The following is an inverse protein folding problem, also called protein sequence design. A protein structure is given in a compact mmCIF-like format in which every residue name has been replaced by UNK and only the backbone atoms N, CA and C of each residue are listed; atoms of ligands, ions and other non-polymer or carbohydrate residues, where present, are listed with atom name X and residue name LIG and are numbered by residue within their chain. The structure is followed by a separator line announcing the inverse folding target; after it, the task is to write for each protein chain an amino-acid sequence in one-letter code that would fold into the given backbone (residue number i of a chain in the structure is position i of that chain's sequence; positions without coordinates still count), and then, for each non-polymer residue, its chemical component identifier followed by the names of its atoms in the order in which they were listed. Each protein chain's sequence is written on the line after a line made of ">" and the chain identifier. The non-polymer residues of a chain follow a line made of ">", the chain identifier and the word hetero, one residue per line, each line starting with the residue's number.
data_IF_888859032143
#
_entry.id   IF_888859032143
#
_cell.length_a   1.000
_cell.length_b   1.000
_cell.length_c   1.000
_cell.angle_alpha   90.00
_cell.angle_beta   90.00
_cell.angle_gamma   90.00
#
_symmetry.space_group_name_H-M   'P 1'
#
loop_
_entity.id
_entity.type
_entity.pdbx_description
1 polymer ?
#
# COMPACT_ATOMS: atom_id res chain seq x y z
N UNK A 1 20.79 24.27 12.12
CA UNK A 1 20.50 23.99 12.89
C UNK A 1 19.34 23.95 13.36
N UNK A 2 18.43 22.82 12.45
CA UNK A 2 17.43 22.37 13.10
C UNK A 2 16.95 21.55 14.47
N UNK A 3 16.62 22.73 15.49
CA UNK A 3 15.84 22.11 16.77
C UNK A 3 15.48 20.51 16.85
N UNK A 4 16.62 19.22 17.04
CA UNK A 4 16.25 18.37 17.69
C UNK A 4 15.88 18.26 19.21
N UNK A 5 15.32 19.30 19.48
CA UNK A 5 15.20 19.60 21.01
C UNK A 5 13.43 18.92 21.87
N UNK A 6 13.59 17.62 21.40
CA UNK A 6 12.94 16.76 22.12
C UNK A 6 12.85 15.11 21.81
N UNK A 7 13.81 14.53 21.73
CA UNK A 7 14.29 13.39 21.71
C UNK A 7 12.73 12.71 21.24
N UNK A 8 12.33 12.91 19.92
CA UNK A 8 11.24 12.05 19.53
C UNK A 8 12.21 11.25 18.19
N UNK A 9 12.43 10.06 18.10
CA UNK A 9 12.98 9.26 17.09
C UNK A 9 12.27 9.65 15.80
N UNK A 10 12.81 10.20 14.65
CA UNK A 10 12.30 10.49 13.57
C UNK A 10 11.87 9.33 12.71
N UNK A 11 10.81 9.61 12.19
CA UNK A 11 10.26 8.38 11.06
C UNK A 11 10.35 8.29 10.46
N UNK A 12 10.74 6.86 9.89
CA UNK A 12 11.52 6.62 8.74
C UNK A 12 11.11 7.50 7.09
N UNK A 13 9.96 7.98 7.64
CA UNK A 13 9.25 8.86 6.12
C UNK A 13 9.47 9.90 6.07
N UNK A 14 9.99 10.65 7.35
CA UNK A 14 11.22 11.77 7.73
C UNK A 14 12.42 11.84 7.40
N UNK A 15 12.81 10.48 7.45
CA UNK A 15 14.21 10.37 7.12
C UNK A 15 14.38 10.17 5.12
N UNK A 16 13.40 9.49 4.11
CA UNK A 16 13.39 9.46 3.34
C UNK A 16 12.89 10.84 2.69
N UNK A 17 12.25 11.75 3.50
CA UNK A 17 12.07 12.91 2.60
C UNK A 17 13.17 13.94 2.77
N UNK A 18 13.63 13.86 3.79
CA UNK A 18 15.59 14.43 4.07
C UNK A 18 16.46 14.06 2.84
N UNK A 19 16.16 12.74 2.30
CA UNK A 19 17.50 12.27 1.80
C UNK A 19 17.38 13.18 0.54
N UNK A 20 15.66 12.62 0.16
CA UNK A 20 15.44 12.72 -1.32
C UNK A 20 15.57 14.36 -1.55
N UNK A 21 15.17 15.66 -0.35
CA UNK A 21 15.56 17.03 -0.86
C UNK A 21 16.70 16.89 -1.23
N UNK A 22 18.11 16.41 -0.52
CA UNK A 22 19.44 16.60 -0.43
C UNK A 22 19.78 16.33 -2.29
N UNK A 23 19.19 15.30 -2.97
CA UNK A 23 19.41 15.04 -4.81
C UNK A 23 18.70 16.17 -5.41
N UNK A 24 17.66 17.06 -4.64
CA UNK A 24 16.95 17.91 -5.46
C UNK A 24 17.69 18.77 -6.07
N UNK A 25 18.36 19.39 -6.83
CA UNK A 25 19.17 20.57 -8.09
C UNK A 25 18.20 21.73 -7.96
N UNK A 26 18.53 22.48 -6.98
CA UNK A 26 18.14 24.26 -7.35
C UNK A 26 16.64 24.24 -6.23
N UNK A 27 16.78 25.60 -5.28
CA UNK A 27 16.06 26.02 -4.53
C UNK A 27 14.20 26.03 -5.04
N UNK A 28 13.92 26.55 -6.57
CA UNK A 28 12.82 26.42 -6.39
C UNK A 28 12.16 24.61 -6.40
N UNK A 29 13.22 23.85 -6.74
CA UNK A 29 12.69 22.76 -7.23
C UNK A 29 12.20 22.04 -5.74
N UNK A 30 12.92 22.14 -4.78
CA UNK A 30 13.40 21.93 -3.53
C UNK A 30 12.01 22.67 -2.58
N UNK A 31 11.51 24.12 -2.71
CA UNK A 31 10.67 24.54 -1.92
C UNK A 31 9.28 24.24 -2.14
N UNK A 32 9.40 23.72 -3.69
CA UNK A 32 7.90 22.82 -4.29
C UNK A 32 7.58 21.31 -3.78
N UNK A 33 9.20 20.71 -3.80
CA UNK A 33 8.54 19.68 -3.10
C UNK A 33 8.59 19.57 -1.62
N UNK A 34 8.85 20.43 -1.01
CA UNK A 34 8.55 20.52 0.56
C UNK A 34 6.78 20.82 0.38
N UNK A 35 6.26 21.88 -0.36
CA UNK A 35 4.64 22.36 0.07
C UNK A 35 4.20 20.95 -0.56
N UNK A 36 4.73 20.47 -1.94
CA UNK A 36 3.60 19.25 -1.84
C UNK A 36 3.71 17.90 -0.93
N UNK A 37 4.72 17.88 0.20
CA UNK A 37 4.84 16.78 1.32
C UNK A 37 4.02 17.87 2.50
N UNK A 38 4.14 18.41 2.95
CA UNK A 38 3.43 19.74 3.90
C UNK A 38 2.33 19.61 4.02
N UNK A 39 1.62 19.84 2.72
CA UNK A 39 -0.20 20.02 3.08
C UNK A 39 -0.49 18.24 3.13
N UNK A 40 0.28 16.95 2.66
CA UNK A 40 -0.40 15.89 3.47
C UNK A 40 -0.47 15.27 4.50
N UNK A 41 -1.11 14.91 5.03
CA UNK A 41 -1.04 14.37 6.55
C UNK A 41 -0.45 13.16 6.65
N UNK A 42 0.76 13.73 7.90
CA UNK A 42 1.85 12.84 8.27
C UNK A 42 1.72 10.82 8.40
N UNK A 43 0.73 11.30 9.34
CA UNK A 43 -0.25 10.13 9.58
C UNK A 43 -0.47 9.19 7.82
N UNK A 44 -1.06 9.88 7.12
CA UNK A 44 -1.44 8.73 5.84
C UNK A 44 -0.14 8.64 5.30
N UNK A 45 1.00 9.34 5.09
CA UNK A 45 2.16 8.92 4.53
C UNK A 45 2.95 7.69 5.97
N UNK A 46 3.03 7.99 6.78
CA UNK A 46 3.16 6.56 7.38
C UNK A 46 2.69 5.60 7.15
N UNK A 47 1.28 5.53 7.24
CA UNK A 47 0.42 4.42 6.90
C UNK A 47 0.49 4.01 5.30
N UNK A 48 0.97 4.62 4.15
CA UNK A 48 1.25 3.81 2.74
C UNK A 48 2.16 3.18 2.74
N UNK A 49 3.46 3.68 3.46
CA UNK A 49 4.46 3.02 3.71
C UNK A 49 4.40 1.89 4.31
N UNK A 50 3.92 1.90 5.70
CA UNK A 50 3.55 0.59 6.70
C UNK A 50 2.68 -0.42 6.65
N UNK A 51 1.72 -0.20 6.15
CA UNK A 51 0.32 -0.96 5.96
C UNK A 51 0.48 -1.80 4.15
N UNK A 52 1.48 -0.87 3.47
CA UNK A 52 0.40 -0.85 1.83
C UNK A 52 2.07 -0.84 0.99
N UNK A 53 3.23 -0.23 0.98
CA UNK A 53 4.41 -0.33 -0.03
C UNK A 53 5.30 -1.25 0.11
N UNK A 54 5.18 -0.88 1.63
CA UNK A 54 6.43 -2.06 2.29
C UNK A 54 6.07 -3.35 2.38
N UNK A 55 4.82 -4.19 2.58
CA UNK A 55 4.40 -4.99 2.52
C UNK A 55 4.19 -5.57 1.21
N UNK A 56 3.41 -4.94 0.54
CA UNK A 56 3.74 -5.34 -0.82
C UNK A 56 4.95 -5.73 -1.84
N UNK A 57 5.75 -4.69 -1.37
CA UNK A 57 7.19 -4.93 -2.11
C UNK A 57 7.80 -6.09 -1.48
N UNK A 58 7.44 -6.66 -0.14
CA UNK A 58 8.33 -8.07 0.58
C UNK A 58 7.25 -9.02 -0.37
N UNK A 59 5.97 -8.69 -0.28
CA UNK A 59 4.87 -10.26 -0.40
C UNK A 59 4.77 -10.64 -1.82
N UNK A 60 5.11 -9.54 -2.54
CA UNK A 60 5.37 -9.59 -4.23
C UNK A 60 6.39 -10.33 -4.19
N UNK A 61 7.60 -10.55 -3.39
CA UNK A 61 8.32 -11.53 -3.74
C UNK A 61 8.46 -12.43 -2.55
N UNK A 62 7.58 -12.97 -2.28
CA UNK A 62 7.49 -13.89 -1.20
C UNK A 62 8.65 -14.27 -0.20
N UNK A 63 8.66 -12.53 0.46
CA UNK A 63 9.66 -12.66 1.51
C UNK A 63 8.52 -11.96 2.88
N UNK A 64 8.85 -12.68 3.90
CA UNK A 64 7.97 -11.87 5.34
C UNK A 64 8.81 -10.39 5.97
N UNK A 65 7.72 -9.41 5.95
CA UNK A 65 8.48 -8.22 6.17
C UNK A 65 7.90 -7.93 7.68
N UNK A 66 8.78 -7.23 8.75
CA UNK A 66 8.30 -7.16 9.69
C UNK A 66 7.71 -5.33 9.50
N UNK A 67 7.82 -4.50 10.66
CA UNK A 67 7.40 -3.35 11.08
C UNK A 67 8.02 -2.48 9.37
N UNK A 68 7.49 -1.44 9.36
CA UNK A 68 8.85 -0.36 8.56
C UNK A 68 9.19 0.46 9.06
N UNK A 69 10.52 0.24 9.70
CA UNK A 69 11.72 1.14 10.08
C UNK A 69 12.80 2.20 9.54
N UNK A 70 13.89 2.66 10.08
CA UNK A 70 14.73 3.36 9.77
C UNK A 70 15.31 2.29 9.30
N UNK A 71 15.82 1.24 9.29
CA UNK A 71 16.85 0.39 9.06
C UNK A 71 16.15 0.02 7.56
N UNK A 72 14.74 -0.09 6.73
CA UNK A 72 14.59 -0.15 5.97
C UNK A 72 14.74 0.60 4.86
N UNK A 73 14.88 2.12 4.89
CA UNK A 73 14.56 3.49 4.27
C UNK A 73 15.65 2.93 2.87
N UNK A 74 16.53 1.97 2.83
CA UNK A 74 17.50 1.93 1.33
C UNK A 74 16.49 1.46 0.50
N UNK A 75 15.42 0.99 0.37
CA UNK A 75 14.39 0.20 -0.15
C UNK A 75 13.28 1.31 -0.67
N UNK A 76 13.43 2.78 -0.61
CA UNK A 76 13.09 3.43 -1.31
C UNK A 76 13.70 4.78 -1.40
N UNK A 77 15.36 4.79 -1.36
CA UNK A 77 16.31 5.90 -1.73
C UNK A 77 16.15 5.80 -3.42
N UNK A 78 15.95 4.69 -3.94
CA UNK A 78 15.54 4.93 -5.27
C UNK A 78 17.24 4.16 -6.37
N UNK A 79 17.25 5.18 -7.87
CA UNK A 79 18.29 4.95 -8.22
C UNK A 79 18.95 6.51 -8.68
N UNK A 80 19.96 6.72 -8.41
CA UNK A 80 20.27 7.85 -9.24
C UNK A 80 19.97 8.77 -10.37
N UNK A 81 19.40 9.81 -9.94
CA UNK A 81 18.50 10.97 -11.27
C UNK A 81 19.43 10.66 -12.23
N UNK A 82 20.61 10.65 -12.38
CA UNK A 82 21.33 10.83 -13.78
C UNK A 82 21.45 9.25 -13.89
N UNK A 83 20.97 8.29 -13.74
CA UNK A 83 21.54 7.38 -13.90
C UNK A 83 20.65 6.57 -15.86
N UNK A 84 21.35 5.51 -16.24
CA UNK A 84 20.43 5.64 -17.50
C UNK A 84 19.63 4.66 -16.91
N UNK A 85 19.06 4.12 -15.88
CA UNK A 85 18.09 3.18 -15.66
C UNK A 85 16.87 4.75 -15.75
N UNK A 86 17.24 5.78 -14.84
CA UNK A 86 16.55 6.80 -14.87
C UNK A 86 15.99 7.50 -16.14
N UNK A 87 16.81 7.29 -16.63
CA UNK A 87 16.64 8.33 -18.25
C UNK A 87 15.34 7.11 -18.85
N UNK A 88 15.84 5.86 -19.03
CA UNK A 88 14.92 5.13 -19.38
C UNK A 88 13.49 5.01 -19.11
N UNK A 89 13.56 5.21 -17.39
CA UNK A 89 12.73 5.00 -16.56
C UNK A 89 11.49 5.81 -17.08
N UNK A 90 11.60 7.53 -17.47
CA UNK A 90 11.18 8.61 -17.90
C UNK A 90 10.53 8.84 -19.16
N UNK A 91 11.18 7.52 -20.01
CA UNK A 91 11.34 7.84 -21.42
C UNK A 91 10.18 6.78 -21.58
N UNK A 92 10.31 5.79 -21.19
CA UNK A 92 9.17 4.53 -21.18
C UNK A 92 7.41 4.52 -20.46
N UNK A 93 7.34 5.44 -20.27
CA UNK A 93 6.39 5.67 -19.23
C UNK A 93 5.10 7.01 -19.65
N UNK A 94 4.64 7.02 -20.40
CA UNK A 94 3.76 8.12 -20.90
C UNK A 94 2.61 7.65 -20.44
N UNK A 95 1.95 6.70 -19.58
CA UNK A 95 0.56 6.19 -19.13
C UNK A 95 0.71 6.04 -17.12
N UNK A 96 1.51 4.53 -17.15
CA UNK A 96 2.24 4.75 -15.90
C UNK A 96 3.26 4.85 -15.56
N UNK A 97 3.66 5.60 -14.73
CA UNK A 97 5.41 5.99 -14.37
C UNK A 97 5.49 5.47 -12.91
N UNK A 98 5.36 5.04 -12.47
CA UNK A 98 5.70 3.85 -10.92
C UNK A 98 5.07 2.15 -10.78
N UNK A 99 5.86 1.71 -10.56
CA UNK A 99 4.81 0.21 -10.36
C UNK A 99 6.05 0.41 -8.39
N UNK A 100 5.12 -0.52 -7.89
CA UNK A 100 5.04 -0.87 -6.28
C UNK A 100 7.02 -1.54 -6.54
N UNK A 101 6.99 -2.42 -7.38
CA UNK A 101 8.34 -3.71 -6.91
C UNK A 101 9.32 -3.12 -8.06
N UNK A 102 9.33 -1.80 -8.60
CA UNK A 102 10.44 -1.65 -9.40
C UNK A 102 10.92 -0.28 -9.16
N UNK A 103 12.32 -0.20 -8.76
CA UNK A 103 13.32 1.27 -8.51
C UNK A 103 12.45 2.14 -8.80
N UNK A 104 12.43 3.56 -8.75
CA UNK A 104 12.38 4.88 -8.78
C UNK A 104 13.41 5.67 -9.25
N UNK A 105 13.33 6.87 -9.69
CA UNK A 105 14.43 7.83 -9.85
C UNK A 105 14.74 8.45 -7.87
N UNK A 106 15.59 8.61 -7.87
CA UNK A 106 15.72 9.52 -6.84
C UNK A 106 15.45 11.03 -6.60
N UNK A 107 15.32 11.52 -5.54
CA UNK A 107 14.63 13.10 -5.69
C UNK A 107 13.63 13.46 -5.57
N UNK A 108 13.15 14.03 -6.60
CA UNK A 108 11.88 14.68 -6.49
C UNK A 108 10.75 13.68 -7.31
N UNK A 109 11.08 12.59 -7.92
CA UNK A 109 9.98 11.55 -8.28
C UNK A 109 10.04 10.46 -6.75
N UNK A 110 10.66 10.82 -6.29
CA UNK A 110 10.34 10.00 -4.69
C UNK A 110 8.84 10.87 -4.40
N UNK A 111 8.66 11.96 -4.08
CA UNK A 111 7.71 13.06 -3.68
C UNK A 111 6.51 12.31 -4.73
N UNK A 112 6.47 12.38 -6.04
CA UNK A 112 5.38 12.34 -6.82
C UNK A 112 5.07 10.82 -7.04
N UNK A 113 5.70 9.78 -6.75
CA UNK A 113 5.92 8.46 -6.42
C UNK A 113 4.58 8.08 -5.03
N UNK A 114 5.16 8.90 -3.98
CA UNK A 114 4.48 9.30 -2.59
C UNK A 114 2.84 9.40 -3.09
N UNK A 115 2.70 10.66 -3.66
CA UNK A 115 1.67 11.54 -4.04
C UNK A 115 0.91 10.22 -4.87
N UNK A 116 1.38 10.06 -6.03
CA UNK A 116 0.87 8.54 -6.91
C UNK A 116 0.30 7.77 -6.29
N UNK A 117 0.93 7.13 -5.29
CA UNK A 117 -0.42 5.80 -4.60
C UNK A 117 -1.01 6.40 -3.26
N UNK A 118 -0.65 7.04 -2.55
CA UNK A 118 -1.77 7.62 -1.99
C UNK A 118 -3.02 8.40 -2.86
N UNK A 119 -3.20 8.62 -4.16
CA UNK A 119 -4.15 9.03 -4.75
C UNK A 119 -5.09 7.54 -5.23
N UNK A 120 -3.93 6.87 -5.60
CA UNK A 120 -4.29 5.26 -6.37
C UNK A 120 -5.05 4.52 -5.13
N UNK A 121 -4.52 4.62 -4.29
CA UNK A 121 -5.21 3.86 -2.53
C UNK A 121 -6.56 4.77 -2.36
N UNK A 122 -6.59 5.71 -2.61
CA UNK A 122 -8.09 6.88 -2.03
C UNK A 122 -8.97 6.52 -3.47
N UNK A 123 -8.67 6.59 -4.62
CA UNK A 123 -9.29 6.10 -5.69
C UNK A 123 -10.01 4.61 -5.68
N UNK A 124 -8.68 4.01 -5.47
CA UNK A 124 -9.74 2.45 -5.59
C UNK A 124 -10.58 2.09 -3.70
N UNK A 125 -10.21 2.96 -3.23
CA UNK A 125 -11.32 3.15 -1.65
C UNK A 125 -12.99 3.81 -2.31
N UNK A 126 -12.67 4.99 -2.82
CA UNK A 126 -13.71 5.52 -3.40
C UNK A 126 -14.24 4.57 -4.11
N UNK A 127 -13.96 3.74 -5.25
CA UNK A 127 -14.54 2.77 -5.82
C UNK A 127 -15.07 1.38 -5.50
N UNK A 128 -14.78 1.30 -4.43
CA UNK A 128 -15.36 0.13 -3.51
C UNK A 128 -16.61 0.63 -3.23
N UNK A 129 -16.34 2.56 -2.58
CA UNK A 129 -17.62 2.99 -1.77
C UNK A 129 -18.66 3.60 -2.86
N UNK A 130 -18.83 3.51 -4.16
CA UNK A 130 -19.76 4.14 -4.85
C UNK A 130 -20.11 2.98 -5.95
N UNK A 131 -19.30 1.98 -6.66
CA UNK A 131 -19.50 1.26 -7.83
C UNK A 131 -20.44 0.34 -7.31
N UNK A 132 -21.91 0.01 -8.27
CA UNK A 132 -22.73 -1.29 -8.04
C UNK A 132 -21.95 -2.54 -7.57
N UNK A 133 -21.53 -2.46 -8.88
CA UNK A 133 -20.53 -4.08 -8.76
C UNK A 133 -20.28 -4.32 -7.64
N UNK A 134 -19.60 -3.78 -7.16
CA UNK A 134 -18.76 -3.79 -5.66
C UNK A 134 -19.56 -3.43 -4.79
N UNK A 135 -21.24 -3.42 -4.76
CA UNK A 135 -21.48 -3.15 -3.11
C UNK A 135 -21.63 -4.37 -2.81
N UNK A 136 -21.58 -5.48 -3.23
CA UNK A 136 -21.62 -6.46 -1.64
C UNK A 136 -20.35 -6.22 -1.28
N UNK A 137 -18.84 -6.19 -2.12
CA UNK A 137 -17.60 -6.05 -0.75
C UNK A 137 -17.83 -5.12 0.04
N UNK A 138 -18.17 -4.05 -0.53
CA UNK A 138 -18.42 -2.80 0.29
C UNK A 138 -19.84 -3.19 1.53
N UNK A 139 -20.73 -3.76 1.49
CA UNK A 139 -21.31 -4.63 2.38
C UNK A 139 -20.19 -5.21 3.74
N UNK A 140 -19.88 -5.72 3.07
CA UNK A 140 -18.85 -7.08 3.78
C UNK A 140 -17.89 -6.19 5.04
N UNK A 141 -16.96 -5.45 4.19
CA UNK A 141 -16.18 -4.32 4.62
C UNK A 141 -16.85 -3.70 5.95
N UNK A 142 -17.91 -3.26 5.88
CA UNK A 142 -18.57 -2.33 6.48
C UNK A 142 -19.73 -3.19 7.94
N UNK A 143 -19.80 -4.41 7.37
CA UNK A 143 -20.54 -5.13 7.94
C UNK A 143 -20.87 -5.48 9.56
N UNK A 144 -19.37 -5.42 9.96
CA UNK A 144 -18.51 -5.68 11.24
C UNK A 144 -18.43 -4.32 12.04
N UNK A 145 -19.14 -3.30 11.59
CA UNK A 145 -18.77 -1.80 12.50
C UNK A 145 -20.28 -1.51 13.15
N UNK A 146 -21.32 -2.81 12.85
CA UNK A 146 -22.40 -2.91 13.85
C UNK A 146 -23.33 -1.45 13.87
N UNK A 147 -24.42 -1.32 13.47
CA UNK A 147 -25.34 -0.59 14.23
C UNK A 147 -25.93 0.49 13.47
N UNK A 148 -25.69 1.02 12.22
CA UNK A 148 -26.06 1.98 12.09
C UNK A 148 -26.69 2.11 10.17
N UNK A 149 -27.69 2.46 9.95
CA UNK A 149 -28.74 2.69 8.76
C UNK A 149 -27.35 3.47 7.60
N UNK A 150 -27.03 4.42 8.47
CA UNK A 150 -25.56 5.60 8.05
C UNK A 150 -24.83 4.49 7.45
N UNK A 151 -24.45 3.48 7.43
CA UNK A 151 -23.42 2.71 6.94
C UNK A 151 -23.53 2.31 5.31
N UNK A 152 -24.97 2.30 5.00
CA UNK A 152 -25.52 2.32 3.82
C UNK A 152 -25.28 3.48 3.12
N UNK A 153 -24.74 5.05 3.45
CA UNK A 153 -24.34 6.09 2.56
C UNK A 153 -23.19 6.58 2.82
N UNK A 154 -22.49 5.34 2.69
CA UNK A 154 -20.97 5.14 2.53
C UNK A 154 -20.21 5.65 0.87
N UNK A 155 -19.97 6.59 0.74
CA UNK A 155 -19.89 7.28 -0.65
C UNK A 155 -18.24 7.52 -1.12
N UNK A 156 -17.58 8.28 0.01
CA UNK A 156 -16.19 8.90 -0.22
C UNK A 156 -15.15 7.41 0.62
N UNK A 157 -14.28 7.65 0.40
CA UNK A 157 -12.80 7.28 0.63
C UNK A 157 -12.85 7.04 1.98
N UNK A 158 -12.93 8.17 2.59
CA UNK A 158 -12.88 8.60 3.97
C UNK A 158 -13.63 7.68 4.60
N UNK A 159 -15.18 7.90 4.21
CA UNK A 159 -16.00 7.76 5.28
C UNK A 159 -16.22 6.06 5.08
N UNK A 160 -15.03 5.70 4.16
CA UNK A 160 -14.88 3.78 4.02
C UNK A 160 -13.75 3.64 5.05
N UNK A 161 -12.50 4.47 5.07
CA UNK A 161 -12.07 4.48 6.21
C UNK A 161 -12.15 4.71 7.38
N UNK A 162 -13.16 5.51 8.04
CA UNK A 162 -13.99 5.27 9.09
C UNK A 162 -14.18 4.64 9.58
N UNK A 163 -15.22 3.08 8.91
CA UNK A 163 -15.49 2.45 8.97
C UNK A 163 -14.87 0.93 8.87
N UNK A 164 -14.04 1.22 8.19
CA UNK A 164 -12.56 -0.11 8.49
C UNK A 164 -11.97 0.30 9.72
N UNK A 165 -11.75 1.01 10.33
CA UNK A 165 -11.26 1.90 11.39
C UNK A 165 -11.77 1.51 12.88
N UNK A 166 -13.35 1.36 12.87
CA UNK A 166 -13.97 0.84 13.62
C UNK A 166 -14.06 -0.82 13.90
N UNK A 167 -13.58 -1.74 12.95
CA UNK A 167 -13.59 -3.28 12.68
C UNK A 167 -12.81 -3.79 13.62
N UNK A 168 -13.19 -4.85 13.81
CA UNK A 168 -12.32 -5.71 14.71
C UNK A 168 -10.98 -5.90 14.28
N UNK A 169 -9.77 -6.09 15.04
CA UNK A 169 -8.25 -5.61 14.82
C UNK A 169 -8.28 -6.85 13.95
N UNK A 170 -8.79 -8.47 13.62
CA UNK A 170 -8.50 -9.39 12.67
C UNK A 170 -8.99 -9.13 11.53
N UNK A 171 -10.31 -8.29 11.17
CA UNK A 171 -10.78 -7.90 10.39
C UNK A 171 -10.02 -7.11 9.58
N UNK A 172 -9.63 -6.10 10.20
CA UNK A 172 -8.98 -4.98 9.74
C UNK A 172 -7.53 -5.14 9.12
N UNK A 173 -6.72 -6.33 9.45
CA UNK A 173 -5.58 -7.17 8.96
C UNK A 173 -5.77 -7.84 7.83
N UNK A 174 -7.41 -8.71 7.44
CA UNK A 174 -8.32 -8.82 6.53
C UNK A 174 -8.16 -7.65 5.10
N UNK A 175 -8.44 -7.17 5.62
CA UNK A 175 -8.88 -5.59 5.18
C UNK A 175 -7.54 -5.19 4.23
N UNK A 176 -6.32 -4.80 5.08
CA UNK A 176 -5.25 -4.33 5.15
C UNK A 176 -4.53 -5.70 3.67
N UNK A 177 -4.74 -7.09 3.66
CA UNK A 177 -4.34 -7.51 2.81
C UNK A 177 -5.24 -7.43 1.53
N UNK A 178 -6.73 -7.40 2.12
CA UNK A 178 -7.29 -7.08 0.17
C UNK A 178 -6.57 -5.91 -0.34
N UNK A 179 -6.67 -4.49 -0.09
CA UNK A 179 -6.25 -3.21 -0.08
C UNK A 179 -4.78 -3.56 -0.75
N UNK A 180 -3.65 -3.76 0.19
CA UNK A 180 -2.68 -4.47 -0.46
C UNK A 180 -2.77 -5.20 -2.00
N UNK A 181 -3.27 -6.39 -2.34
CA UNK A 181 -3.66 -7.14 -2.87
C UNK A 181 -4.41 -6.56 -4.29
N UNK A 182 -5.44 -5.43 -3.81
CA UNK A 182 -5.94 -4.87 -4.68
C UNK A 182 -4.81 -3.35 -5.50
N UNK A 183 -4.74 -2.59 -4.56
CA UNK A 183 -3.32 -2.19 -4.96
C UNK A 183 -2.44 -2.29 -5.69
N UNK A 184 -1.51 -3.48 -5.68
CA UNK A 184 -0.76 -4.31 -6.45
C UNK A 184 -1.33 -4.69 -7.74
N UNK A 185 -2.71 -5.35 -7.85
CA UNK A 185 -3.27 -5.50 -8.61
C UNK A 185 -3.46 -4.18 -10.08
N UNK A 186 -3.96 -3.03 -9.13
CA UNK A 186 -4.13 -2.11 -9.87
C UNK A 186 -2.96 -0.88 -10.78
N UNK A 187 -1.94 -0.86 -10.03
CA UNK A 187 -1.00 -0.87 -9.96
C UNK A 187 -0.05 -1.38 -11.15
N UNK A 188 -0.63 -2.80 -11.28
CA UNK A 188 -0.02 -3.98 -12.74
C UNK A 188 -0.32 -3.24 -13.74
N UNK A 189 -1.74 -3.73 -14.00
CA UNK A 189 -3.30 -3.49 -14.89
C UNK A 189 -3.56 -2.13 -15.73
N UNK A 190 -3.92 -1.59 -14.39
CA UNK A 190 -4.18 0.14 -14.84
C UNK A 190 -5.55 -0.25 -15.04
N UNK A 191 -6.33 -1.13 -14.63
CA UNK A 191 -7.56 -1.60 -14.69
C UNK A 191 -8.32 -2.20 -13.23
N UNK A 192 -9.69 -1.71 -12.89
CA UNK A 192 -10.24 -2.33 -11.83
C UNK A 192 -11.65 -2.97 -12.64
N UNK A 193 -11.29 -4.26 -12.70
CA UNK A 193 -12.21 -5.44 -13.18
C UNK A 193 -13.02 -5.57 -11.74
N UNK A 194 -14.13 -5.60 -11.54
CA UNK A 194 -15.04 -6.01 -10.66
C UNK A 194 -15.29 -7.80 -10.19
N UNK A 195 -14.98 -8.65 -11.49
CA UNK A 195 -14.85 -10.12 -10.51
C UNK A 195 -13.03 -10.10 -10.43
N UNK A 196 -12.02 -9.76 -10.30
CA UNK A 196 -10.31 -9.71 -10.13
C UNK A 196 -10.89 -9.30 -8.56
N UNK A 197 -11.34 -8.29 -8.63
CA UNK A 197 -11.92 -7.33 -7.00
C UNK A 197 -12.76 -8.33 -6.24
N UNK A 198 -13.45 -9.02 -6.87
CA UNK A 198 -14.13 -9.86 -6.33
C UNK A 198 -13.38 -10.94 -5.35
N UNK A 199 -12.37 -11.40 -6.52
CA UNK A 199 -11.69 -13.05 -6.17
C UNK A 199 -10.19 -12.44 -5.04
N UNK A 200 -9.78 -11.20 -5.11
CA UNK A 200 -8.73 -11.00 -4.31
C UNK A 200 -9.31 -10.36 -2.79
N UNK A 201 -10.69 -9.81 -2.95
CA UNK A 201 -11.46 -9.77 -1.67
C UNK A 201 -11.60 -10.72 -0.75
N UNK A 202 -12.26 -12.08 -1.36
CA UNK A 202 -12.26 -13.52 -1.34
C UNK A 202 -11.15 -14.00 -0.89
N UNK A 203 -10.09 -14.13 -1.60
CA UNK A 203 -8.84 -14.42 -1.01
C UNK A 203 -8.59 -13.36 0.15
N UNK A 204 -8.32 -12.73 0.32
CA UNK A 204 -8.06 -12.18 1.68
C UNK A 204 -8.91 -12.12 2.50
N UNK A 205 -10.19 -12.42 2.44
CA UNK A 205 -11.09 -12.52 4.03
C UNK A 205 -11.00 -13.97 4.07
N UNK A 206 -10.39 -14.97 3.42
CA UNK A 206 -10.03 -16.61 3.63
C UNK A 206 -9.06 -16.74 4.85
N UNK A 207 -8.00 -15.62 5.00
CA UNK A 207 -7.47 -15.43 5.97
C UNK A 207 -8.12 -15.74 7.36
N UNK A 208 -9.21 -14.69 7.25
CA UNK A 208 -9.71 -15.26 8.50
C UNK A 208 -10.26 -16.75 8.97
N UNK A 209 -10.89 -17.72 7.82
CA UNK A 209 -11.35 -18.62 7.85
C UNK A 209 -9.60 -19.86 8.11
N UNK A 210 -8.55 -19.31 7.53
CA UNK A 210 -7.38 -20.18 7.42
C UNK A 210 -6.61 -20.33 8.51
N UNK A 211 -6.35 -19.15 9.34
CA UNK A 211 -6.22 -18.71 10.87
C UNK A 211 -6.85 -18.64 11.95
N UNK A 212 -6.50 -19.49 12.95
CA UNK A 212 -6.90 -18.96 14.39
C UNK A 212 -6.53 -17.91 14.91
N UNK A 213 -5.18 -17.51 14.57
CA UNK A 213 -4.88 -16.11 15.81
C UNK A 213 -4.57 -15.10 14.41
N UNK A 214 -5.01 -14.16 14.09
CA UNK A 214 -4.88 -13.10 13.46
C UNK A 214 -3.80 -12.06 13.65
N UNK A 215 -2.50 -11.70 13.55
CA UNK A 215 -1.52 -11.59 13.63
C UNK A 215 -0.74 -11.23 12.71
N UNK A 216 0.32 -10.18 12.11
CA UNK A 216 1.19 -10.40 11.48
C UNK A 216 2.34 -10.77 11.11
N UNK A 217 2.62 -11.87 11.72
CA UNK A 217 3.18 -13.31 11.59
C UNK A 217 2.19 -14.19 10.47
N UNK A 218 0.82 -14.51 10.92
CA UNK A 218 -0.04 -14.73 10.37
C UNK A 218 -0.36 -14.49 9.05
N UNK A 219 -0.80 -13.30 8.89
CA UNK A 219 -0.55 -12.27 7.48
C UNK A 219 0.68 -12.68 6.31
N UNK A 220 1.58 -12.37 7.31
CA UNK A 220 3.25 -12.87 6.40
C UNK A 220 2.61 -13.82 5.86
N UNK A 221 2.44 -14.98 6.38
CA UNK A 221 2.40 -16.80 6.11
C UNK A 221 1.32 -16.62 4.87
N UNK A 222 0.58 -16.17 5.06
CA UNK A 222 -0.64 -16.03 4.35
C UNK A 222 -0.58 -15.80 2.94
N UNK A 223 0.06 -14.35 3.08
CA UNK A 223 -0.23 -13.73 2.07
C UNK A 223 1.33 -14.11 0.89
N UNK A 224 2.49 -14.68 1.49
CA UNK A 224 3.01 -15.20 0.77
C UNK A 224 3.21 -16.90 0.11
N UNK A 225 1.76 -17.24 0.45
CA UNK A 225 1.68 -18.51 0.56
C UNK A 225 2.05 -19.85 0.78
N UNK A 226 3.34 -19.52 2.37
CA UNK A 226 3.61 -20.56 2.60
C UNK A 226 3.10 -21.74 3.59
N UNK A 227 3.22 -22.67 3.05
CA UNK A 227 3.26 -24.26 3.91
C UNK A 227 2.94 -24.47 4.81
N UNK A 228 2.19 -24.58 5.75
CA UNK A 228 2.33 -25.05 7.14
C UNK A 228 2.25 -26.54 7.23
N UNK A 229 3.54 -27.21 7.33
CA UNK A 229 3.53 -29.05 7.48
C UNK A 229 2.14 -30.03 8.43
N UNK A 230 1.95 -28.69 9.42
CA UNK A 230 1.30 -29.20 10.82
C UNK A 230 -0.31 -29.35 10.54
N UNK A 231 -0.20 -28.03 9.48
CA UNK A 231 -1.88 -27.95 9.20
C UNK A 231 -1.90 -28.19 7.46
N UNK A 232 -1.79 -28.98 7.03
CA UNK A 232 -1.97 -28.96 5.49
C UNK A 232 -3.08 -28.73 4.58
N UNK A 233 -4.75 -29.16 6.09
CA UNK A 233 -6.00 -28.99 5.07
C UNK A 233 -6.31 -27.09 4.41
N UNK A 234 -5.97 -26.12 5.06
CA UNK A 234 -5.95 -24.99 5.80
C UNK A 234 -5.50 -24.16 5.39
N UNK A 235 -3.88 -23.97 4.94
CA UNK A 235 -3.13 -22.87 4.44
C UNK A 235 -3.05 -22.66 3.50
N UNK A 236 -3.22 -21.42 2.93
CA UNK A 236 -3.53 -20.96 1.50
C UNK A 236 -1.42 -21.37 1.17
N UNK A 237 -1.98 -22.21 -0.21
CA UNK A 237 -0.33 -22.08 -0.91
C UNK A 237 -0.65 -20.87 -2.32
N UNK A 238 -1.47 -20.14 -2.33
CA UNK A 238 -1.58 -19.16 -3.21
C UNK A 238 -0.93 -17.68 -2.94
N UNK A 239 0.51 -17.07 -3.47
CA UNK A 239 1.16 -15.93 -3.24
C UNK A 239 0.58 -15.34 -4.27
N UNK A 240 -0.48 -14.76 -3.81
CA UNK A 240 -1.51 -13.76 -4.90
C UNK A 240 -0.78 -12.77 -5.53
N UNK A 241 -0.23 -11.82 -4.63
CA UNK A 241 0.83 -10.74 -5.04
C UNK A 241 1.48 -10.91 -5.62
N UNK A 242 2.67 -11.90 -5.20
CA UNK A 242 3.75 -12.74 -6.63
C UNK A 242 3.31 -13.54 -7.82
N UNK A 243 2.20 -13.51 -7.94
CA UNK A 243 1.56 -13.91 -9.46
C UNK A 243 1.00 -12.69 -10.31
N UNK A 244 0.46 -11.37 -9.29
CA UNK A 244 -0.08 -10.72 -10.29
C UNK A 244 1.27 -10.19 -10.58
N UNK A 245 2.33 -9.84 -9.84
CA UNK A 245 3.64 -9.25 -10.20
C UNK A 245 4.32 -9.59 -11.86
N UNK A 246 4.13 -11.03 -11.42
CA UNK A 246 4.94 -11.94 -12.54
C UNK A 246 3.94 -12.63 -13.72
N UNK A 247 3.01 -11.80 -13.57
CA UNK A 247 1.74 -12.11 -14.93
C UNK A 247 2.39 -10.88 -15.49
N UNK A 248 2.29 -11.59 -17.11
CA UNK A 248 2.43 -11.11 -18.53
C UNK A 248 0.99 -9.67 -18.31
N UNK A 249 1.25 -8.44 -19.05
CA UNK A 249 0.94 -7.80 -19.08
C UNK A 249 -0.17 -7.81 -20.32
#
# INVERSE_FOLDING_TARGET
>A
DSQNSRGRALYPHDLLKAYHLRIISGKKGEERAVEEWEVKDPKAIAELFRDYLFPIWHWARRRKCGGFTTADIDLYKGVEPDSEYAYAYRVRRTGARYQITEPFPAGRDFFKMVHHYMQMLKELKREIAVNPALQKVKEILIASSGRDKKNALITSAEELDEALDRQPVGFRHACRLFFCALLCYYDRFGVLDARAVKRLFTWAMMLRVNMQHLGFASINKYAIGERDPQKDQYTNVIPVLSMIVSARK
#
